data_IF_962440861474
#
_entry.id   IF_962440861474
#
_cell.length_a   1.000
_cell.length_b   1.000
_cell.length_c   1.000
_cell.angle_alpha   90.00
_cell.angle_beta   90.00
_cell.angle_gamma   90.00
#
_symmetry.space_group_name_H-M   'P 1'
#
loop_
_entity.id
_entity.type
_entity.pdbx_description
1 polymer ?
#
# COMPACT_ATOMS: atom_id res chain seq x y z
N UNK A 1 11.07 17.23 -14.47
CA UNK A 1 10.31 17.05 -13.25
C UNK A 1 9.25 16.31 -14.31
N UNK A 2 8.84 15.07 -13.09
CA UNK A 2 7.79 14.03 -14.03
C UNK A 2 7.33 13.44 -12.34
N UNK A 3 5.77 13.65 -12.96
CA UNK A 3 4.68 12.93 -12.09
C UNK A 3 5.41 11.95 -11.35
N UNK A 4 5.36 11.55 -9.96
CA UNK A 4 5.86 10.79 -8.69
C UNK A 4 4.56 9.92 -8.02
N UNK A 5 3.89 10.79 -7.97
CA UNK A 5 2.13 10.37 -7.25
C UNK A 5 1.23 10.63 -8.34
N UNK A 6 0.03 10.16 -8.26
CA UNK A 6 -1.13 10.63 -8.40
C UNK A 6 -2.08 9.94 -8.04
N UNK A 7 -3.73 10.91 -7.62
CA UNK A 7 -4.73 10.37 -6.89
C UNK A 7 -5.11 9.86 -8.07
N UNK A 8 -6.43 8.82 -7.56
CA UNK A 8 -7.10 8.01 -8.39
C UNK A 8 -8.16 9.05 -9.23
N UNK A 9 -8.47 10.39 -8.83
CA UNK A 9 -9.25 11.49 -9.67
C UNK A 9 -8.11 11.54 -11.07
N UNK A 10 -6.83 12.15 -10.72
CA UNK A 10 -6.27 12.48 -11.50
C UNK A 10 -5.73 11.25 -12.73
N UNK A 11 -5.50 9.84 -12.01
CA UNK A 11 -5.34 8.54 -12.92
C UNK A 11 -6.45 8.14 -13.69
N UNK A 12 -8.01 8.58 -13.32
CA UNK A 12 -9.09 8.85 -14.08
C UNK A 12 -8.92 9.83 -15.29
N UNK A 13 -8.27 11.00 -15.37
CA UNK A 13 -8.19 11.74 -16.57
C UNK A 13 -7.11 11.18 -17.59
N UNK A 14 -6.42 10.51 -17.37
CA UNK A 14 -5.09 10.06 -17.87
C UNK A 14 -3.52 10.42 -17.64
N UNK A 15 -3.70 10.87 -16.62
CA UNK A 15 -2.35 11.32 -15.89
C UNK A 15 -1.87 9.77 -15.43
N UNK A 16 -0.42 9.65 -15.35
CA UNK A 16 0.11 8.54 -15.73
C UNK A 16 1.27 8.76 -14.80
N UNK A 17 2.03 7.87 -13.51
CA UNK A 17 3.40 8.01 -13.35
C UNK A 17 4.23 8.20 -14.31
N UNK A 18 5.63 8.75 -13.85
CA UNK A 18 6.80 9.41 -14.81
C UNK A 18 6.43 10.28 -15.86
N UNK A 19 5.46 10.56 -16.34
CA UNK A 19 4.69 11.18 -17.32
C UNK A 19 5.21 12.79 -17.19
N UNK A 20 5.49 13.67 -17.84
CA UNK A 20 6.28 14.91 -17.85
C UNK A 20 5.36 16.05 -17.08
N UNK A 21 5.69 16.91 -15.72
CA UNK A 21 4.67 17.40 -15.33
C UNK A 21 4.62 18.48 -16.61
N UNK A 22 4.95 18.95 -17.91
CA UNK A 22 4.60 20.16 -19.07
C UNK A 22 3.40 18.49 -19.48
N UNK A 23 3.29 17.72 -20.28
CA UNK A 23 2.68 16.96 -20.70
C UNK A 23 1.15 16.50 -20.07
N UNK A 24 1.48 16.51 -18.53
CA UNK A 24 0.28 16.77 -17.81
C UNK A 24 -0.50 17.88 -17.74
N UNK A 25 0.07 19.21 -17.74
CA UNK A 25 -0.78 20.04 -17.73
C UNK A 25 -1.13 20.39 -19.05
N UNK A 26 -0.49 19.97 -19.98
CA UNK A 26 -1.35 20.18 -21.54
C UNK A 26 -2.35 19.26 -21.41
N UNK A 27 -2.74 18.06 -20.74
CA UNK A 27 -3.80 17.19 -20.66
C UNK A 27 -4.56 17.48 -20.00
N UNK A 28 -4.13 18.37 -18.44
CA UNK A 28 -5.41 18.94 -17.39
C UNK A 28 -4.44 20.37 -17.12
N UNK A 29 -5.23 21.21 -17.91
CA UNK A 29 -4.29 22.47 -17.40
C UNK A 29 -4.65 23.48 -15.95
N UNK A 30 -5.55 22.49 -15.72
CA UNK A 30 -6.27 23.05 -13.50
C UNK A 30 -5.21 21.89 -12.98
N UNK A 31 -4.42 21.37 -13.27
CA UNK A 31 -3.51 20.56 -12.37
C UNK A 31 -2.61 21.05 -11.50
N UNK A 32 -3.28 20.79 -10.22
CA UNK A 32 -2.56 20.92 -8.97
C UNK A 32 -1.40 19.77 -8.71
N UNK A 33 -0.17 20.64 -8.85
CA UNK A 33 1.00 19.82 -8.88
C UNK A 33 2.19 20.38 -7.13
N UNK A 34 2.29 19.25 -6.39
CA UNK A 34 3.12 19.67 -4.95
C UNK A 34 4.03 18.89 -5.85
N UNK A 35 5.43 19.81 -4.53
CA UNK A 35 6.59 18.84 -4.68
C UNK A 35 6.48 17.91 -3.90
N UNK A 36 7.22 17.18 -4.66
CA UNK A 36 7.80 15.51 -3.77
C UNK A 36 8.52 15.90 -2.05
N UNK A 37 8.01 15.74 -1.11
CA UNK A 37 9.36 15.82 0.31
C UNK A 37 9.27 14.39 0.63
N UNK A 38 10.23 13.67 0.21
CA UNK A 38 10.68 12.29 0.00
C UNK A 38 10.78 12.01 1.60
N UNK A 39 11.64 12.94 2.53
CA UNK A 39 11.82 12.76 4.19
C UNK A 39 10.22 12.85 4.84
N UNK A 40 9.42 13.35 4.48
CA UNK A 40 7.97 13.65 5.12
C UNK A 40 7.95 12.31 5.17
N UNK A 41 7.50 11.99 3.74
CA UNK A 41 6.87 10.48 3.24
C UNK A 41 7.55 9.00 4.13
N UNK A 42 8.52 9.55 4.02
CA UNK A 42 9.46 8.45 4.98
C UNK A 42 9.39 8.26 6.02
N UNK A 43 9.15 9.66 7.09
CA UNK A 43 8.78 9.62 8.57
C UNK A 43 7.19 9.16 8.87
N UNK A 44 6.22 9.52 7.43
CA UNK A 44 5.56 9.10 7.70
C UNK A 44 5.09 7.44 7.98
N UNK A 45 5.97 7.10 7.38
CA UNK A 45 6.20 5.28 6.96
C UNK A 45 6.49 4.97 8.47
N UNK A 46 7.60 5.74 9.04
CA UNK A 46 7.82 5.28 10.31
C UNK A 46 7.05 5.57 11.08
N UNK A 47 6.37 6.41 11.18
CA UNK A 47 4.86 6.66 12.36
C UNK A 47 4.22 5.83 11.82
N UNK A 48 3.67 5.05 10.84
CA UNK A 48 3.24 4.13 11.09
C UNK A 48 3.53 2.91 11.14
N UNK A 49 4.52 2.68 11.47
CA UNK A 49 5.16 1.38 12.05
C UNK A 49 5.51 1.46 13.30
N UNK A 50 5.85 2.43 14.10
CA UNK A 50 5.41 2.85 15.61
C UNK A 50 4.21 2.92 15.78
N UNK A 51 3.28 2.84 15.03
CA UNK A 51 1.70 2.59 15.20
C UNK A 51 1.16 1.07 15.22
N UNK A 52 2.18 0.55 14.10
CA UNK A 52 1.44 -0.83 14.27
C UNK A 52 1.99 -2.02 15.36
N UNK A 53 3.02 -1.55 16.22
CA UNK A 53 3.66 -2.43 16.67
C UNK A 53 2.61 -2.63 18.05
N UNK A 54 1.37 -1.93 18.17
CA UNK A 54 0.40 -2.76 19.41
C UNK A 54 -0.05 -3.95 18.71
N UNK A 55 0.03 -4.40 17.83
CA UNK A 55 -0.47 -5.63 16.71
C UNK A 55 0.60 -6.38 17.15
N UNK A 56 1.30 -6.92 16.53
CA UNK A 56 3.15 -7.77 17.13
C UNK A 56 4.18 -6.44 17.07
N UNK A 57 4.54 -7.15 17.53
CA UNK A 57 6.11 -7.22 18.08
C UNK A 57 7.30 -7.06 16.86
N UNK A 58 7.05 -7.22 16.50
CA UNK A 58 7.66 -7.74 14.79
C UNK A 58 6.95 -6.89 13.35
N UNK A 59 7.59 -5.45 13.42
CA UNK A 59 7.59 -4.97 11.91
C UNK A 59 8.60 -4.74 11.22
N UNK A 60 8.50 -4.24 10.26
CA UNK A 60 9.70 -4.07 9.22
C UNK A 60 9.07 -3.11 7.95
N UNK A 61 9.98 -2.46 7.79
CA UNK A 61 9.38 -1.42 6.67
C UNK A 61 10.11 -1.62 5.28
N UNK A 62 8.84 -1.25 4.38
CA UNK A 62 8.88 -2.14 2.90
C UNK A 62 8.86 -0.94 1.88
N UNK A 63 9.97 0.18 2.03
CA UNK A 63 9.54 1.62 1.84
C UNK A 63 9.63 1.48 0.27
N UNK A 64 9.01 2.41 -0.46
CA UNK A 64 8.34 3.43 0.05
C UNK A 64 7.01 3.44 0.40
N UNK A 65 6.52 2.32 0.38
CA UNK A 65 5.05 3.01 0.93
C UNK A 65 4.45 1.35 1.02
N UNK A 66 5.03 0.76 2.18
CA UNK A 66 5.09 -0.56 2.69
C UNK A 66 5.61 -1.19 3.71
N UNK A 67 4.99 -2.13 5.23
CA UNK A 67 5.61 -2.54 5.71
C UNK A 67 4.98 -4.14 5.81
N UNK A 68 6.37 -5.21 6.82
CA UNK A 68 5.67 -6.60 7.12
C UNK A 68 5.07 -6.03 8.59
N UNK A 69 3.94 -7.02 8.98
CA UNK A 69 3.73 -7.51 10.63
C UNK A 69 4.11 -8.83 10.50
N UNK A 70 4.73 -9.33 11.02
CA UNK A 70 4.74 -10.87 11.56
C UNK A 70 3.90 -11.20 12.99
N UNK A 71 2.77 -11.49 12.55
CA UNK A 71 1.33 -11.70 13.22
C UNK A 71 1.43 -12.96 13.86
N UNK A 72 2.22 -13.65 14.01
CA UNK A 72 2.41 -15.02 14.45
C UNK A 72 2.65 -15.64 15.77
N UNK A 73 1.78 -15.91 16.07
CA UNK A 73 1.23 -15.67 17.70
C UNK A 73 -0.12 -14.06 18.68
N UNK A 74 0.32 -13.57 17.48
CA UNK A 74 -0.74 -12.32 18.08
C UNK A 74 -1.82 -12.14 17.65
N UNK A 75 -2.37 -12.84 16.25
CA UNK A 75 -3.66 -12.78 15.57
C UNK A 75 -4.37 -13.50 16.68
N UNK A 76 -4.88 -13.88 17.55
CA UNK A 76 -5.43 -14.91 18.36
C UNK A 76 -6.35 -13.43 19.66
N UNK A 77 -5.05 -12.51 19.80
CA UNK A 77 -5.50 -11.68 20.71
C UNK A 77 -6.78 -10.79 19.76
N UNK A 78 -6.75 -10.78 18.77
CA UNK A 78 -7.84 -10.01 17.75
C UNK A 78 -8.64 -10.57 17.24
N UNK A 79 -9.22 -11.89 17.81
CA UNK A 79 -10.07 -13.03 17.40
C UNK A 79 -9.79 -13.39 15.50
N UNK A 80 -8.56 -13.66 15.34
CA UNK A 80 -8.19 -14.27 14.37
C UNK A 80 -7.07 -13.69 13.33
N UNK A 81 -6.84 -13.83 11.84
CA UNK A 81 -5.86 -13.10 11.01
C UNK A 81 -6.94 -12.14 10.62
N UNK A 82 -8.17 -12.57 9.95
CA UNK A 82 -8.79 -11.54 9.41
C UNK A 82 -9.54 -10.57 10.21
N UNK A 83 -9.93 -10.95 11.52
CA UNK A 83 -9.85 -9.86 11.94
C UNK A 83 -8.98 -8.55 12.49
N UNK A 84 -7.94 -9.26 12.62
CA UNK A 84 -6.62 -8.73 12.73
C UNK A 84 -6.44 -7.34 11.19
N UNK A 85 -6.89 -8.03 10.82
CA UNK A 85 -6.49 -7.12 9.02
C UNK A 85 -7.68 -6.34 8.84
N UNK A 86 -8.78 -6.64 9.16
CA UNK A 86 -10.10 -5.80 9.16
C UNK A 86 -9.50 -4.42 10.09
N UNK A 87 -8.87 -4.76 11.16
CA UNK A 87 -8.67 -4.07 12.30
C UNK A 87 -7.82 -2.73 12.23
N UNK A 88 -6.95 -3.26 11.23
CA UNK A 88 -5.61 -2.53 10.76
C UNK A 88 -5.87 -1.51 9.91
N UNK A 89 -6.25 -1.85 8.49
CA UNK A 89 -7.05 -1.44 7.56
C UNK A 89 -8.05 -0.46 7.62
N UNK A 90 -9.51 -1.03 8.42
CA UNK A 90 -10.27 -0.07 9.28
C UNK A 90 -9.51 1.50 9.83
N UNK A 91 -8.44 1.15 10.87
CA UNK A 91 -8.15 2.60 11.64
C UNK A 91 -7.02 3.66 11.23
N UNK A 92 -6.55 2.40 9.93
CA UNK A 92 -5.26 3.04 9.02
C UNK A 92 -6.70 4.28 8.03
N UNK A 93 -7.68 3.48 7.91
CA UNK A 93 -8.52 4.49 6.92
C UNK A 93 -8.87 5.67 8.28
N UNK A 94 -9.58 5.35 9.14
CA UNK A 94 -9.70 6.70 10.05
C UNK A 94 -8.64 7.56 10.00
N UNK A 95 -7.42 7.44 10.22
CA UNK A 95 -6.40 7.81 10.25
C UNK A 95 -6.39 9.12 8.66
N UNK A 96 -6.98 8.98 7.95
CA UNK A 96 -6.67 9.12 6.87
C UNK A 96 -5.83 8.76 5.42
N UNK A 97 -5.52 7.67 5.78
CA UNK A 97 -4.06 6.44 4.80
C UNK A 97 -5.44 5.97 4.11
N UNK A 98 -4.87 5.63 2.63
CA UNK A 98 -5.29 4.85 1.84
C UNK A 98 -4.69 3.09 1.88
N UNK A 99 -4.91 2.62 2.73
CA UNK A 99 -4.40 1.43 3.18
C UNK A 99 -4.86 -0.17 2.46
N UNK A 100 -4.17 -0.92 2.01
CA UNK A 100 -4.44 -2.15 1.84
C UNK A 100 -3.41 -3.32 2.62
N UNK A 101 -4.14 -4.49 3.03
CA UNK A 101 -3.26 -5.43 3.30
C UNK A 101 -3.87 -6.80 3.18
N UNK A 102 -2.98 -7.60 2.76
CA UNK A 102 -2.84 -9.04 2.68
C UNK A 102 -1.61 -9.87 3.55
N UNK A 103 -2.58 -10.61 4.27
CA UNK A 103 -1.96 -12.39 5.03
C UNK A 103 -1.24 -13.16 4.14
N UNK A 104 -0.36 -13.86 4.44
CA UNK A 104 0.04 -15.13 3.70
C UNK A 104 1.09 -15.75 4.32
N UNK A 105 1.20 -16.88 4.13
CA UNK A 105 2.09 -17.73 5.22
C UNK A 105 4.01 -17.06 4.35
N UNK A 106 4.17 -16.37 3.55
CA UNK A 106 5.64 -16.12 2.91
C UNK A 106 5.26 -14.27 3.04
N UNK A 107 6.46 -13.69 2.82
CA UNK A 107 6.63 -12.37 2.30
C UNK A 107 6.33 -11.84 1.19
N UNK A 108 6.66 -12.78 0.16
CA UNK A 108 6.63 -12.27 -0.86
C UNK A 108 5.29 -12.41 -1.55
N UNK A 109 4.44 -13.50 -1.35
CA UNK A 109 3.15 -13.55 -1.53
C UNK A 109 1.84 -12.40 -0.82
N UNK A 110 2.61 -12.13 0.56
CA UNK A 110 1.97 -11.03 1.29
C UNK A 110 1.76 -9.60 0.59
N UNK A 111 2.98 -9.41 0.21
CA UNK A 111 3.41 -8.55 -0.27
C UNK A 111 2.93 -8.19 -2.15
N UNK A 112 3.19 -9.15 -2.75
CA UNK A 112 2.00 -9.76 -4.05
C UNK A 112 0.62 -9.30 -4.03
N UNK A 113 0.31 -9.15 -3.08
CA UNK A 113 -1.77 -9.98 -2.68
C UNK A 113 -1.49 -8.44 -2.10
N UNK A 114 -0.80 -7.70 -1.54
CA UNK A 114 -1.27 -6.25 -1.05
C UNK A 114 -1.65 -5.28 -2.08
N UNK A 115 -0.43 -5.29 -3.23
CA UNK A 115 -0.06 -4.45 -4.43
C UNK A 115 -0.89 -4.85 -5.38
N UNK A 116 -0.86 -6.05 -6.11
CA UNK A 116 -1.82 -6.90 -7.02
C UNK A 116 -3.01 -7.05 -7.13
N UNK A 117 -3.19 -7.84 -6.05
CA UNK A 117 -4.80 -8.15 -5.94
C UNK A 117 -6.11 -7.85 -6.57
N UNK A 118 -6.14 -7.00 -7.58
CA UNK A 118 -7.45 -6.59 -7.82
C UNK A 118 -8.50 -7.57 -8.70
N UNK A 119 -9.57 -8.16 -7.67
CA UNK A 119 -10.00 -9.13 -8.39
C UNK A 119 -10.06 -10.52 -8.68
N UNK A 120 -9.25 -11.34 -7.43
CA UNK A 120 -9.42 -12.82 -7.45
C UNK A 120 -10.45 -13.61 -6.27
N UNK A 121 -11.36 -13.86 -6.71
CA UNK A 121 -12.22 -14.35 -6.14
C UNK A 121 -11.80 -16.02 -5.28
N UNK A 122 -10.61 -16.35 -5.72
CA UNK A 122 -10.88 -17.90 -6.11
C UNK A 122 -9.33 -18.73 -4.98
N UNK A 123 -9.03 -19.52 -4.79
CA UNK A 123 -7.88 -19.95 -3.70
C UNK A 123 -6.64 -19.79 -3.89
N UNK A 124 -5.54 -19.38 -2.83
CA UNK A 124 -4.40 -19.39 -2.68
C UNK A 124 -3.44 -19.97 -3.85
N UNK A 125 -3.86 -20.91 -4.51
CA UNK A 125 -3.02 -21.64 -5.48
C UNK A 125 -2.74 -21.14 -6.72
N UNK A 126 -3.93 -20.48 -7.53
CA UNK A 126 -4.21 -20.13 -8.59
C UNK A 126 -3.86 -18.77 -9.05
N UNK A 127 -3.37 -18.14 -7.47
CA UNK A 127 -3.56 -16.61 -7.80
C UNK A 127 -2.09 -16.10 -8.04
N UNK A 128 -1.03 -17.06 -7.91
CA UNK A 128 0.22 -16.76 -8.55
C UNK A 128 0.66 -16.71 -10.04
N UNK A 129 -0.34 -16.89 -11.13
CA UNK A 129 -0.21 -16.76 -12.02
C UNK A 129 -0.16 -15.70 -12.82
N UNK A 130 -1.17 -14.87 -12.25
CA UNK A 130 -0.99 -13.71 -13.02
C UNK A 130 -0.55 -12.37 -12.04
N UNK A 131 0.57 -12.68 -11.41
CA UNK A 131 1.38 -11.97 -10.77
C UNK A 131 2.47 -11.63 -11.75
N UNK A 132 3.12 -10.16 -11.67
CA UNK A 132 4.59 -9.80 -12.92
C UNK A 132 5.67 -10.84 -12.27
N UNK A 133 6.37 -11.94 -12.85
CA UNK A 133 7.66 -12.60 -12.58
C UNK A 133 8.66 -11.18 -12.19
N UNK A 134 8.44 -10.09 -12.77
CA UNK A 134 9.76 -9.18 -12.51
C UNK A 134 9.26 -8.04 -11.62
N UNK A 135 9.49 -8.06 -10.40
CA UNK A 135 9.67 -7.28 -9.55
C UNK A 135 11.18 -6.87 -9.35
#
# INVERSE_FOLDING_TARGET
>A
MQLKGVDLRAHKLGLNLAMSLADARAMQPKLEAIEEEPEEDAQTLDNIAAWCERFTPIVVLDPPEGLFLDITGCAHLFGGEEKLRMEIVTRLHAQGFGARAAIAPTPGCAWAFARYRRQLQDEVTDAFAVLPVEA
#
